data_IF_971221829771
#
_entry.id   IF_971221829771
#
_cell.length_a   1.000
_cell.length_b   1.000
_cell.length_c   1.000
_cell.angle_alpha   90.00
_cell.angle_beta   90.00
_cell.angle_gamma   90.00
#
_symmetry.space_group_name_H-M   'P 1'
#
loop_
_entity.id
_entity.type
_entity.pdbx_description
1 polymer ?
#
# COMPACT_ATOMS: atom_id res chain seq x y z
N UNK A 1 -5.59 31.19 -8.71
CA UNK A 1 -7.27 31.66 -9.10
C UNK A 1 -7.96 30.47 -9.27
N UNK A 2 -9.25 30.62 -9.00
CA UNK A 2 -10.23 29.74 -9.72
C UNK A 2 -10.69 29.02 -11.36
N UNK A 3 -10.37 30.10 -11.80
CA UNK A 3 -9.84 30.13 -13.71
C UNK A 3 -9.01 30.56 -14.08
N UNK A 4 -8.56 29.46 -14.82
CA UNK A 4 -7.60 29.46 -15.64
C UNK A 4 -7.44 29.50 -17.19
N UNK A 5 -6.81 29.83 -18.30
CA UNK A 5 -6.87 30.30 -19.19
C UNK A 5 -6.48 29.36 -20.36
N UNK A 6 -5.94 27.90 -19.99
CA UNK A 6 -5.83 26.78 -20.59
C UNK A 6 -7.03 25.45 -20.15
N UNK A 7 -6.85 24.90 -21.34
CA UNK A 7 -7.44 23.23 -20.72
C UNK A 7 -6.90 22.45 -19.48
N UNK A 8 -7.90 22.52 -18.61
CA UNK A 8 -7.62 22.08 -17.52
C UNK A 8 -6.91 20.22 -17.40
N UNK A 9 -8.34 19.65 -18.28
CA UNK A 9 -7.78 18.02 -18.48
C UNK A 9 -6.63 18.30 -19.51
N UNK A 10 -6.09 18.66 -20.73
CA UNK A 10 -5.38 18.48 -21.09
C UNK A 10 -4.16 18.55 -20.19
N UNK A 11 -4.43 19.89 -19.49
CA UNK A 11 -2.53 19.98 -18.68
C UNK A 11 -2.84 18.87 -17.54
N UNK A 12 -3.67 18.47 -17.08
CA UNK A 12 -3.74 17.29 -16.30
C UNK A 12 -3.70 16.27 -16.62
N UNK A 13 -3.98 15.29 -18.11
CA UNK A 13 -3.61 14.14 -18.50
C UNK A 13 -1.66 14.51 -18.98
N UNK A 14 -0.94 16.06 -19.23
CA UNK A 14 0.19 15.93 -19.76
C UNK A 14 1.15 15.44 -18.44
N UNK A 15 0.52 16.17 -17.45
CA UNK A 15 0.93 16.46 -15.70
C UNK A 15 1.25 14.71 -15.47
N UNK A 16 0.19 13.74 -15.59
CA UNK A 16 0.27 12.52 -15.48
C UNK A 16 1.02 11.75 -16.20
N UNK A 17 1.29 12.11 -17.77
CA UNK A 17 2.31 11.45 -18.30
C UNK A 17 4.04 11.84 -17.95
N UNK A 18 3.91 12.88 -17.29
CA UNK A 18 5.37 13.34 -17.30
C UNK A 18 6.13 12.66 -15.54
N UNK A 19 4.78 12.65 -14.54
CA UNK A 19 4.95 12.07 -13.64
C UNK A 19 5.02 10.49 -14.06
N UNK A 20 4.63 9.86 -14.55
CA UNK A 20 4.75 8.73 -14.41
C UNK A 20 6.24 8.08 -15.57
N UNK A 21 6.94 8.72 -15.74
CA UNK A 21 7.78 8.57 -16.60
C UNK A 21 9.18 9.15 -15.54
N UNK A 22 8.76 10.25 -14.73
CA UNK A 22 9.93 11.09 -14.27
C UNK A 22 9.69 10.85 -12.69
N UNK A 23 9.69 9.22 -12.68
CA UNK A 23 9.44 8.56 -11.05
C UNK A 23 11.22 8.85 -10.30
N UNK A 24 11.34 9.41 -9.11
CA UNK A 24 12.53 9.51 -8.47
C UNK A 24 13.19 8.20 -8.30
N UNK A 25 11.97 7.21 -7.50
CA UNK A 25 12.05 6.34 -6.69
C UNK A 25 12.10 4.89 -7.70
N UNK A 26 12.93 4.35 -7.49
CA UNK A 26 12.94 2.95 -8.03
C UNK A 26 11.87 2.06 -6.97
N UNK A 27 10.50 1.91 -7.26
CA UNK A 27 9.55 1.22 -6.14
C UNK A 27 10.02 -0.32 -6.70
N UNK A 28 9.89 -1.34 -5.56
CA UNK A 28 9.95 -2.55 -5.60
C UNK A 28 9.52 -3.12 -4.51
N UNK A 29 8.64 -3.99 -4.89
CA UNK A 29 7.40 -4.59 -3.99
C UNK A 29 8.03 -6.16 -4.24
N UNK A 30 8.29 -6.54 -2.86
CA UNK A 30 9.10 -8.50 -3.16
C UNK A 30 8.38 -8.90 -2.44
N UNK A 31 7.91 -10.29 -3.28
CA UNK A 31 7.48 -11.28 -2.50
C UNK A 31 8.08 -12.35 -2.57
N UNK A 32 9.25 -12.39 -0.82
CA UNK A 32 10.22 -13.70 -0.80
C UNK A 32 9.54 -14.88 -0.38
N UNK A 33 8.10 -14.92 -0.27
CA UNK A 33 7.02 -16.22 -0.33
C UNK A 33 5.66 -15.69 -0.58
N UNK A 34 5.20 -16.61 -1.41
CA UNK A 34 3.36 -16.61 -1.43
C UNK A 34 2.67 -17.39 -0.44
N UNK A 35 3.32 -18.12 0.40
CA UNK A 35 2.99 -18.76 1.59
C UNK A 35 2.56 -17.85 2.69
N UNK A 36 0.94 -18.31 3.45
CA UNK A 36 1.00 -17.55 4.68
C UNK A 36 0.35 -18.73 5.47
N UNK A 37 0.86 -18.01 7.07
CA UNK A 37 0.11 -19.02 8.03
C UNK A 37 -1.51 -18.86 8.59
N UNK A 38 -2.06 -17.35 7.81
CA UNK A 38 -3.25 -17.14 7.91
C UNK A 38 -4.06 -17.65 6.50
N UNK A 39 -5.53 -17.97 6.59
CA UNK A 39 -6.28 -18.11 5.50
C UNK A 39 -7.52 -17.40 5.84
N UNK A 40 -7.44 -15.64 5.43
CA UNK A 40 -8.22 -15.39 5.75
C UNK A 40 -9.24 -14.75 4.44
N UNK A 41 -10.60 -14.91 5.32
CA UNK A 41 -12.05 -15.33 3.51
C UNK A 41 -11.89 -14.23 2.44
N UNK A 42 -10.95 -12.85 2.69
CA UNK A 42 -11.34 -11.73 2.03
C UNK A 42 -9.47 -11.74 1.21
N UNK A 43 -8.75 -12.39 1.32
CA UNK A 43 -7.44 -12.48 0.72
C UNK A 43 -7.44 -12.48 -0.60
N UNK A 44 -7.31 -11.70 -1.06
CA UNK A 44 -6.48 -12.21 -2.44
C UNK A 44 -5.51 -12.44 -3.03
N UNK A 45 -4.64 -12.48 -2.59
CA UNK A 45 -3.33 -13.40 -2.87
C UNK A 45 -3.47 -14.51 -3.46
N UNK A 46 -2.74 -14.84 -4.30
CA UNK A 46 -2.74 -16.65 -4.77
C UNK A 46 -1.65 -17.10 -3.68
N UNK A 47 -2.07 -17.78 -2.79
CA UNK A 47 -1.15 -18.52 -1.76
C UNK A 47 -0.52 -20.06 -2.30
N UNK A 48 0.57 -20.12 -2.71
CA UNK A 48 1.35 -21.14 -2.85
C UNK A 48 1.93 -21.08 -1.93
N UNK A 49 2.80 -22.63 -1.96
CA UNK A 49 4.25 -23.12 -1.20
C UNK A 49 5.48 -22.25 -1.67
N UNK A 50 6.77 -22.45 -1.35
CA UNK A 50 7.83 -21.93 -1.77
C UNK A 50 8.67 -20.59 -1.38
N UNK A 51 9.67 -20.15 -1.64
CA UNK A 51 10.03 -19.31 -1.29
C UNK A 51 10.84 -18.94 -2.26
N UNK A 52 11.92 -17.30 -2.47
CA UNK A 52 12.69 -17.21 -3.21
C UNK A 52 13.85 -18.04 -3.17
N UNK A 53 14.59 -18.58 -4.31
CA UNK A 53 15.77 -18.65 -4.03
C UNK A 53 16.71 -17.49 -4.35
N UNK A 54 18.36 -18.27 -3.95
CA UNK A 54 19.11 -17.34 -4.18
C UNK A 54 19.65 -17.04 -4.99
N UNK A 55 19.69 -17.73 -6.08
CA UNK A 55 19.99 -17.19 -7.60
C UNK A 55 18.54 -15.91 -8.26
N UNK A 56 17.00 -16.24 -7.58
CA UNK A 56 16.45 -15.64 -7.84
C UNK A 56 16.77 -14.11 -6.61
N UNK A 57 17.70 -14.28 -5.26
CA UNK A 57 17.43 -12.74 -4.96
C UNK A 57 18.93 -12.12 -5.74
N UNK A 58 19.64 -12.80 -6.69
CA UNK A 58 21.05 -12.21 -7.17
C UNK A 58 19.88 -11.68 -8.86
N UNK A 59 19.24 -12.26 -9.25
CA UNK A 59 18.60 -11.90 -10.23
C UNK A 59 17.74 -10.24 -10.03
N UNK A 60 16.98 -10.46 -8.50
CA UNK A 60 16.37 -9.16 -8.52
C UNK A 60 17.50 -7.70 -8.44
N UNK A 61 18.78 -8.60 -7.76
CA UNK A 61 19.80 -7.08 -7.12
C UNK A 61 19.95 -6.62 -8.89
N UNK A 62 20.12 -8.26 -9.70
CA UNK A 62 20.78 -7.75 -11.20
C UNK A 62 19.94 -6.65 -11.83
N UNK A 63 18.66 -6.48 -12.11
CA UNK A 63 17.59 -6.47 -12.58
C UNK A 63 17.34 -4.88 -11.79
N UNK A 64 17.65 -4.61 -10.38
CA UNK A 64 17.44 -3.28 -9.91
C UNK A 64 18.76 -2.50 -10.77
N UNK A 65 20.27 -3.27 -10.48
CA UNK A 65 21.57 -2.60 -11.66
C UNK A 65 21.03 -1.80 -12.70
N UNK A 66 20.39 -3.20 -13.47
CA UNK A 66 20.53 -2.62 -14.83
C UNK A 66 19.44 -1.70 -14.92
N UNK A 67 18.37 -1.74 -14.24
CA UNK A 67 17.15 -0.22 -14.45
C UNK A 67 17.81 1.06 -14.11
N UNK A 68 18.64 1.51 -12.81
CA UNK A 68 19.26 2.15 -12.45
C UNK A 68 20.55 2.92 -13.15
N UNK A 69 20.93 1.78 -14.47
CA UNK A 69 21.70 2.05 -15.42
C UNK A 69 21.36 3.16 -16.42
N UNK A 70 19.76 2.70 -16.61
CA UNK A 70 18.80 2.96 -17.70
C UNK A 70 18.39 4.66 -17.19
N UNK A 71 17.29 4.02 -16.20
CA UNK A 71 16.58 5.33 -15.66
C UNK A 71 17.50 5.32 -13.94
N UNK A 72 18.31 6.22 -13.83
CA UNK A 72 18.89 6.63 -13.00
C UNK A 72 18.14 7.53 -11.76
N UNK A 73 17.73 6.72 -10.58
CA UNK A 73 16.83 7.18 -9.49
C UNK A 73 17.42 7.59 -8.29
N UNK A 74 16.70 8.74 -7.49
CA UNK A 74 17.21 9.46 -5.84
C UNK A 74 17.07 8.59 -5.14
N UNK A 75 16.24 7.65 -5.17
CA UNK A 75 15.80 6.72 -4.24
C UNK A 75 15.54 5.29 -4.75
N UNK A 76 15.81 4.61 -3.91
CA UNK A 76 14.90 2.93 -3.95
C UNK A 76 14.39 2.58 -2.54
N UNK A 77 13.28 2.83 -3.17
CA UNK A 77 11.97 2.16 -1.91
C UNK A 77 11.65 0.86 -2.07
N UNK A 78 11.90 -0.05 -0.91
CA UNK A 78 11.93 -1.49 -1.28
C UNK A 78 10.27 -1.77 -0.44
N UNK A 79 9.16 -2.43 -0.64
CA UNK A 79 8.18 -3.06 0.10
C UNK A 79 7.76 -4.52 0.22
N UNK A 80 8.27 -5.04 1.03
CA UNK A 80 8.22 -6.76 1.83
C UNK A 80 6.84 -7.25 1.66
N UNK A 81 6.33 -7.69 0.73
CA UNK A 81 4.85 -8.44 0.78
C UNK A 81 5.10 -9.95 0.84
N UNK A 82 3.95 -10.07 -0.16
CA UNK A 82 3.53 -11.58 -0.57
C UNK A 82 2.49 -11.84 0.62
N UNK A 83 2.38 -13.63 0.49
CA UNK A 83 1.54 -13.86 1.82
C UNK A 83 1.55 -13.73 2.98
N UNK A 84 2.53 -14.10 3.75
CA UNK A 84 3.60 -13.17 5.24
C UNK A 84 4.92 -13.05 4.73
N UNK A 85 5.58 -12.02 4.64
CA UNK A 85 6.99 -11.68 4.44
C UNK A 85 7.92 -12.14 5.29
N UNK A 86 7.45 -12.37 6.91
CA UNK A 86 7.98 -12.95 7.96
C UNK A 86 8.53 -14.20 7.96
N UNK A 87 7.77 -15.11 7.43
CA UNK A 87 7.67 -16.33 6.88
C UNK A 87 9.68 -16.65 6.33
N UNK A 88 9.96 -15.61 5.72
CA UNK A 88 11.65 -15.70 5.24
C UNK A 88 12.26 -14.63 5.62
N UNK A 89 12.43 -14.63 6.80
CA UNK A 89 13.11 -13.25 7.23
C UNK A 89 14.93 -13.35 6.94
N UNK A 90 15.13 -14.21 6.77
CA UNK A 90 16.48 -14.70 6.16
C UNK A 90 17.05 -13.79 4.78
N UNK A 91 15.89 -14.12 4.38
CA UNK A 91 15.79 -13.20 2.60
C UNK A 91 15.86 -12.32 2.48
N UNK A 92 14.44 -11.60 3.85
CA UNK A 92 14.30 -10.10 3.82
C UNK A 92 15.78 -9.36 4.05
N UNK A 93 16.78 -9.77 5.11
CA UNK A 93 17.60 -9.81 5.57
C UNK A 93 18.57 -9.71 3.98
N UNK A 94 19.32 -10.46 3.99
CA UNK A 94 19.87 -11.09 2.91
C UNK A 94 19.97 -10.02 1.60
N UNK A 95 18.71 -9.97 0.80
CA UNK A 95 18.00 -9.06 -0.44
C UNK A 95 18.48 -7.41 0.23
N UNK A 96 17.54 -6.79 1.39
CA UNK A 96 18.11 -5.73 1.65
C UNK A 96 19.53 -5.26 2.35
N UNK A 97 19.99 -5.86 2.00
CA UNK A 97 21.62 -5.99 2.31
C UNK A 97 22.42 -5.53 0.74
N UNK A 98 21.86 -6.46 0.16
CA UNK A 98 22.62 -6.45 -1.10
C UNK A 98 22.05 -4.90 -1.79
N UNK A 99 20.63 -5.15 -1.76
CA UNK A 99 19.92 -3.65 -2.55
C UNK A 99 20.60 -2.36 -1.31
N UNK A 100 20.88 -2.81 -0.40
CA UNK A 100 21.50 -0.89 0.47
C UNK A 100 22.68 -1.10 -0.35
N UNK A 101 23.61 -2.39 -0.49
CA UNK A 101 24.60 -1.88 -0.96
C UNK A 101 25.07 -1.85 -2.39
N UNK A 102 23.60 -2.42 -3.13
CA UNK A 102 23.84 -1.64 -4.45
C UNK A 102 23.06 -0.28 -4.64
N UNK A 103 22.45 0.27 -3.78
CA UNK A 103 21.94 1.82 -3.60
C UNK A 103 23.03 2.85 -3.28
N UNK A 104 23.89 1.99 -2.12
CA UNK A 104 24.99 3.04 -2.18
C UNK A 104 25.94 3.08 -2.64
N UNK A 105 26.52 2.00 -3.78
CA UNK A 105 27.00 2.33 -5.09
C UNK A 105 26.73 3.13 -6.04
N UNK A 106 25.35 2.98 -6.29
CA UNK A 106 25.08 3.94 -7.50
C UNK A 106 24.67 5.44 -6.88
N UNK A 107 25.02 5.54 -5.81
CA UNK A 107 24.78 7.11 -4.75
C UNK A 107 22.87 7.69 -4.87
N UNK A 108 22.20 6.47 -4.86
CA UNK A 108 21.21 6.29 -4.41
C UNK A 108 20.67 5.98 -3.05
N UNK A 109 19.53 6.41 -2.68
CA UNK A 109 19.04 6.69 -1.13
C UNK A 109 18.50 4.82 -1.15
N UNK A 110 17.90 4.29 0.06
CA UNK A 110 17.89 3.49 0.38
C UNK A 110 16.48 3.24 1.63
N UNK A 111 15.40 3.50 1.59
CA UNK A 111 14.27 3.09 2.30
C UNK A 111 13.74 1.23 2.51
N UNK A 112 13.02 0.84 3.53
CA UNK A 112 12.06 -0.34 2.91
C UNK A 112 10.75 0.12 4.06
N UNK A 113 9.94 -0.88 3.47
CA UNK A 113 8.61 -1.33 4.33
C UNK A 113 8.14 -2.25 4.46
N UNK A 114 7.00 -2.75 5.44
CA UNK A 114 6.61 -4.13 5.42
C UNK A 114 5.35 -4.22 5.78
N UNK A 115 4.74 -4.92 5.04
CA UNK A 115 2.87 -5.33 4.98
C UNK A 115 3.18 -6.78 5.47
N UNK A 116 2.94 -7.11 6.65
CA UNK A 116 2.76 -8.35 7.78
C UNK A 116 1.62 -8.70 7.88
N UNK A 117 1.39 -10.01 8.76
CA UNK A 117 -0.02 -9.94 9.92
C UNK A 117 0.56 -10.02 11.06
N UNK A 118 1.77 -9.62 11.97
CA UNK A 118 2.12 -9.40 12.53
C UNK A 118 2.57 -10.79 13.53
N UNK A 119 2.08 -11.73 13.38
CA UNK A 119 2.51 -12.96 13.94
C UNK A 119 3.86 -13.58 14.16
N UNK A 120 4.59 -12.89 13.39
CA UNK A 120 6.13 -13.47 13.99
C UNK A 120 7.15 -12.08 14.37
N UNK A 121 6.27 -10.94 14.68
CA UNK A 121 6.91 -9.94 15.09
C UNK A 121 7.67 -10.53 16.56
N UNK A 122 9.20 -10.52 16.61
CA UNK A 122 9.93 -10.54 17.90
C UNK A 122 10.40 -9.50 18.11
N UNK A 123 11.52 -9.45 19.16
CA UNK A 123 12.12 -8.13 19.64
C UNK A 123 13.91 -8.45 18.40
N UNK A 124 14.02 -9.77 17.89
CA UNK A 124 14.82 -9.94 17.22
C UNK A 124 15.14 -9.87 15.35
N UNK A 125 13.40 -10.42 14.96
CA UNK A 125 12.80 -9.34 13.94
C UNK A 125 12.86 -8.02 14.20
N UNK A 126 11.80 -7.50 14.94
CA UNK A 126 12.49 -5.77 15.22
C UNK A 126 13.78 -4.71 14.74
N UNK A 127 14.33 -5.69 15.45
CA UNK A 127 15.91 -5.38 15.33
C UNK A 127 16.50 -5.27 13.64
N UNK A 128 16.05 -6.73 13.55
CA UNK A 128 16.99 -7.16 12.20
C UNK A 128 16.30 -5.87 11.47
N UNK A 129 14.85 -5.80 10.99
CA UNK A 129 13.75 -4.54 10.18
C UNK A 129 14.33 -3.30 9.87
N UNK A 130 14.94 -2.77 11.60
CA UNK A 130 15.72 -1.40 11.82
C UNK A 130 16.67 -1.60 10.94
N UNK A 131 17.57 -2.64 11.17
CA UNK A 131 18.52 -2.68 10.74
C UNK A 131 18.63 -2.38 8.97
N UNK A 132 18.17 -3.21 8.17
CA UNK A 132 17.88 -3.09 7.02
C UNK A 132 16.96 -1.91 6.60
N UNK A 133 16.77 -0.85 7.60
CA UNK A 133 16.30 0.28 7.03
C UNK A 133 14.66 0.38 6.81
N UNK A 134 13.89 -0.52 7.56
CA UNK A 134 12.62 -0.64 7.77
C UNK A 134 11.45 0.64 8.38
N UNK A 135 11.08 1.82 7.83
CA UNK A 135 11.03 2.78 8.46
C UNK A 135 9.38 2.79 8.84
N UNK A 136 7.98 1.93 7.86
CA UNK A 136 6.92 1.64 8.03
C UNK A 136 6.53 0.32 7.85
N UNK A 137 5.91 -0.28 9.02
CA UNK A 137 5.21 -1.65 9.40
C UNK A 137 3.63 -1.55 9.50
N UNK A 138 2.86 -1.91 8.20
CA UNK A 138 1.84 -1.87 8.22
C UNK A 138 1.72 -3.78 8.85
N UNK A 139 0.58 -3.35 9.99
CA UNK A 139 -0.43 -4.75 10.57
C UNK A 139 -1.71 -4.63 10.05
N UNK A 140 -2.02 -5.85 10.15
CA UNK A 140 -3.86 -5.81 10.04
C UNK A 140 -4.25 -6.42 11.33
N UNK A 141 -5.77 -6.22 12.04
CA UNK A 141 -6.31 -6.40 12.92
C UNK A 141 -7.64 -6.18 12.64
N UNK A 142 -8.86 -6.78 12.46
CA UNK A 142 -10.16 -6.47 12.03
C UNK A 142 -11.31 -6.30 13.31
N UNK A 143 -10.64 -6.98 14.28
CA UNK A 143 -11.38 -6.13 15.51
C UNK A 143 -10.60 -6.33 16.95
N UNK A 144 -11.42 -5.44 17.97
CA UNK A 144 -11.03 -5.08 18.98
C UNK A 144 -10.83 -6.33 19.82
N UNK A 145 -11.11 -7.94 19.74
CA UNK A 145 -11.40 -9.08 20.58
C UNK A 145 -11.06 -9.72 19.87
N UNK A 146 -10.48 -11.26 20.67
CA UNK A 146 -10.63 -12.38 19.41
C UNK A 146 -11.82 -12.53 18.96
N UNK A 147 -12.85 -12.78 18.84
CA UNK A 147 -13.82 -12.96 18.49
C UNK A 147 -14.49 -12.34 17.36
N UNK A 148 -13.96 -11.11 17.02
CA UNK A 148 -14.24 -10.25 16.07
C UNK A 148 -13.38 -10.28 14.89
N UNK A 149 -11.84 -10.56 15.28
CA UNK A 149 -11.12 -11.05 14.63
C UNK A 149 -10.56 -12.10 14.38
N UNK A 150 -10.60 -13.53 14.88
CA UNK A 150 -9.93 -14.55 14.26
C UNK A 150 -10.71 -15.13 13.77
N UNK A 151 -11.90 -14.68 13.37
CA UNK A 151 -12.45 -15.48 11.80
C UNK A 151 -12.39 -14.80 11.15
N UNK A 152 -12.19 -13.73 10.76
CA UNK A 152 -11.68 -12.93 9.51
C UNK A 152 -9.81 -13.02 9.48
N UNK A 153 -8.66 -13.31 10.29
CA UNK A 153 -8.08 -13.62 10.36
C UNK A 153 -7.47 -14.96 11.14
N UNK A 154 -7.39 -15.71 9.94
CA UNK A 154 -7.75 -17.39 10.79
C UNK A 154 -6.42 -17.77 10.57
N UNK A 155 -5.54 -18.09 12.08
CA UNK A 155 -4.90 -19.23 11.79
C UNK A 155 -4.93 -20.30 11.62
N UNK A 156 -4.15 -21.09 10.54
CA UNK A 156 -4.26 -22.45 9.69
C UNK A 156 -4.06 -23.37 10.73
N UNK A 157 -3.41 -23.28 12.00
CA UNK A 157 -3.07 -24.14 12.78
C UNK A 157 -3.78 -23.58 14.37
N UNK A 158 -4.93 -22.94 14.02
CA UNK A 158 -5.78 -23.06 15.13
C UNK A 158 -5.66 -22.33 16.50
N UNK A 159 -4.46 -21.12 16.14
CA UNK A 159 -3.96 -19.98 17.05
C UNK A 159 -5.40 -19.20 17.15
N UNK A 160 -5.48 -18.41 18.31
CA UNK A 160 -5.60 -16.88 18.25
C UNK A 160 -5.19 -15.83 17.62
N UNK A 161 -4.94 -15.28 16.39
CA UNK A 161 -4.55 -14.16 15.83
C UNK A 161 -4.26 -13.27 16.44
N UNK A 162 -5.64 -13.12 17.38
CA UNK A 162 -5.72 -11.49 17.87
C UNK A 162 -5.03 -11.51 19.22
N UNK A 163 -4.82 -12.32 20.03
CA UNK A 163 -4.27 -12.43 21.05
C UNK A 163 -2.95 -12.92 21.07
N UNK A 164 -2.01 -13.24 20.07
CA UNK A 164 -0.51 -13.38 19.34
C UNK A 164 -0.35 -12.10 18.81
N UNK A 165 -0.96 -11.33 18.06
CA UNK A 165 -0.42 -10.29 17.42
C UNK A 165 -0.42 -8.87 18.16
N UNK A 166 -1.51 -8.98 19.59
CA UNK A 166 -1.74 -8.08 20.73
C UNK A 166 -0.08 -7.79 21.41
N UNK A 167 0.01 -9.25 22.01
CA UNK A 167 1.02 -9.74 22.63
C UNK A 167 2.27 -9.18 22.30
N UNK A 168 2.72 -9.52 20.46
CA UNK A 168 3.76 -9.03 19.82
C UNK A 168 3.67 -7.10 20.10
N UNK A 169 2.62 -6.74 19.89
CA UNK A 169 2.70 -5.30 20.47
C UNK A 169 2.87 -4.76 21.62
N UNK A 170 2.52 -5.52 22.72
CA UNK A 170 2.72 -5.18 23.76
C UNK A 170 4.05 -5.44 24.19
N UNK A 171 4.72 -5.98 23.27
CA UNK A 171 6.48 -6.11 23.61
C UNK A 171 7.35 -5.48 22.47
N UNK A 172 6.33 -4.89 21.55
CA UNK A 172 7.10 -4.10 20.42
C UNK A 172 7.81 -2.72 21.03
N UNK A 173 9.49 -2.70 21.22
CA UNK A 173 9.92 -1.31 21.26
C UNK A 173 10.74 -0.93 20.15
N UNK A 174 10.37 -0.28 19.76
CA UNK A 174 10.73 0.60 18.19
C UNK A 174 10.66 2.32 18.19
N UNK A 175 11.28 2.99 18.09
CA UNK A 175 11.70 4.24 17.66
C UNK A 175 11.70 4.57 15.83
N UNK A 176 12.22 3.61 15.70
CA UNK A 176 12.59 3.98 14.25
C UNK A 176 11.72 3.29 13.06
N UNK A 177 10.59 2.97 13.60
CA UNK A 177 9.91 1.73 12.48
C UNK A 177 8.30 2.56 13.22
N UNK A 178 7.59 3.04 12.17
CA UNK A 178 6.22 3.86 12.47
C UNK A 178 5.03 2.38 12.20
N UNK A 179 4.23 2.20 12.73
CA UNK A 179 3.12 1.18 13.00
C UNK A 179 2.28 1.62 12.14
N UNK A 180 1.54 1.02 11.29
CA UNK A 180 0.71 1.44 10.63
C UNK A 180 -0.26 0.64 10.95
N UNK A 181 -1.75 0.60 11.42
CA UNK A 181 -2.38 -0.59 12.31
C UNK A 181 -3.44 -0.63 11.06
N UNK A 182 -4.06 -0.95 10.11
CA UNK A 182 -5.20 -1.24 9.55
C UNK A 182 -6.19 -2.25 9.47
N UNK A 183 -6.95 -1.82 9.47
CA UNK A 183 -8.45 -2.46 9.71
C UNK A 183 -9.49 -2.45 8.63
N UNK A 184 -9.90 -3.72 8.17
CA UNK A 184 -10.62 -3.63 6.73
C UNK A 184 -11.66 -3.64 7.11
N UNK A 185 -12.71 -2.89 7.09
CA UNK A 185 -13.84 -2.65 7.47
C UNK A 185 -15.44 -2.94 6.58
N UNK A 186 -16.21 -3.69 7.94
CA UNK A 186 -16.77 -4.52 7.10
C UNK A 186 -18.44 -4.48 8.09
N UNK A 187 -19.43 -4.83 7.46
CA UNK A 187 -21.07 -5.03 8.13
C UNK A 187 -20.77 -5.62 9.84
N UNK A 188 -19.56 -6.06 10.14
CA UNK A 188 -19.43 -6.62 11.42
C UNK A 188 -18.77 -6.09 12.45
N UNK A 189 -17.99 -5.18 11.88
CA UNK A 189 -16.60 -4.59 12.66
C UNK A 189 -16.56 -3.02 12.61
N UNK A 190 -17.01 -2.93 11.61
CA UNK A 190 -17.51 -1.11 11.11
C UNK A 190 -17.25 -0.28 12.64
N UNK A 191 -18.83 -0.92 13.50
CA UNK A 191 -19.07 0.21 14.92
C UNK A 191 -17.86 -0.28 15.74
N UNK A 192 -17.26 -0.94 15.72
CA UNK A 192 -16.33 -1.67 16.71
C UNK A 192 -14.83 -0.81 16.28
N UNK A 193 -14.44 -0.70 15.28
CA UNK A 193 -13.38 0.45 14.88
C UNK A 193 -12.64 1.32 16.34
N UNK A 194 -13.12 2.32 16.65
CA UNK A 194 -13.36 3.06 17.48
C UNK A 194 -12.63 2.15 18.66
N UNK A 195 -12.99 1.39 19.67
CA UNK A 195 -12.82 0.49 20.58
C UNK A 195 -10.96 -0.22 20.43
N UNK A 196 -11.10 -0.47 19.05
CA UNK A 196 -9.61 -1.46 18.28
C UNK A 196 -8.55 0.08 18.28
N UNK A 197 -9.10 1.34 17.92
CA UNK A 197 -8.30 2.62 18.06
C UNK A 197 -7.63 2.75 19.39
N UNK A 198 -8.77 2.86 20.30
CA UNK A 198 -8.39 3.37 21.28
C UNK A 198 -7.55 2.20 21.96
N UNK A 199 -7.27 0.88 21.92
CA UNK A 199 -7.14 -0.46 22.31
C UNK A 199 -5.80 -0.24 22.09
N UNK A 200 -5.54 -0.17 20.92
CA UNK A 200 -3.68 -0.36 19.94
C UNK A 200 -3.18 1.52 20.11
N UNK A 201 -3.59 2.38 20.82
CA UNK A 201 -3.38 3.56 20.44
C UNK A 201 -2.66 3.79 22.47
N UNK A 202 -3.59 3.16 23.07
CA UNK A 202 -2.76 2.69 24.43
C UNK A 202 -2.09 2.05 24.92
N UNK A 203 -1.75 1.07 23.78
CA UNK A 203 -0.84 0.18 23.90
C UNK A 203 0.96 0.85 23.16
N UNK A 204 0.77 1.28 22.18
CA UNK A 204 1.78 2.49 21.80
C UNK A 204 2.01 3.03 22.67
N UNK A 205 1.32 3.51 23.35
CA UNK A 205 1.48 4.95 24.42
C UNK A 205 2.48 4.09 25.15
N UNK A 206 2.29 2.87 26.08
CA UNK A 206 2.41 2.50 27.07
C UNK A 206 3.90 2.11 26.58
N UNK A 207 4.11 1.57 25.56
CA UNK A 207 5.25 0.62 24.64
C UNK A 207 6.48 1.82 23.95
N UNK A 208 5.95 2.80 23.53
CA UNK A 208 6.48 4.14 23.30
C UNK A 208 7.29 4.17 21.88
N UNK A 209 5.87 3.50 20.76
CA UNK A 209 5.94 3.83 19.83
C UNK A 209 5.14 4.34 19.39
N UNK A 210 5.33 4.53 17.56
CA UNK A 210 4.35 5.30 17.11
C UNK A 210 3.28 4.72 16.19
N UNK A 211 2.53 4.91 16.34
CA UNK A 211 1.30 4.26 15.88
C UNK A 211 0.03 4.94 14.74
N UNK A 212 -0.36 4.71 13.78
CA UNK A 212 -1.44 5.18 13.40
C UNK A 212 -2.71 3.59 12.67
N UNK A 213 -3.58 3.98 14.04
CA UNK A 213 -4.65 2.84 13.05
C UNK A 213 -5.63 3.58 12.00
N UNK A 214 -5.64 2.87 11.16
CA UNK A 214 -6.57 3.44 9.93
C UNK A 214 -8.37 2.15 9.51
N UNK A 215 -9.00 3.29 9.00
CA UNK A 215 -9.60 1.38 8.90
C UNK A 215 -9.57 1.68 6.98
N UNK A 216 -9.83 0.92 6.71
CA UNK A 216 -9.81 0.35 5.19
C UNK A 216 -10.37 -0.09 4.59
N UNK A 217 -11.12 0.12 3.18
CA UNK A 217 -11.95 -0.42 2.35
C UNK A 217 -11.86 -2.20 2.24
N UNK A 218 -12.92 -3.23 2.80
CA UNK A 218 -12.63 -4.18 2.52
C UNK A 218 -13.42 -4.82 0.74
N UNK A 219 -12.94 -4.99 0.11
CA UNK A 219 -12.68 -5.01 -1.17
C UNK A 219 -13.51 -6.50 -1.42
N UNK A 220 -14.78 -6.98 -1.77
CA UNK A 220 -15.77 -8.23 -1.07
C UNK A 220 -15.64 -8.56 -2.75
N UNK A 221 -15.44 -7.87 -3.74
CA UNK A 221 -15.18 -8.65 -5.18
C UNK A 221 -14.07 -8.78 -5.71
N UNK A 222 -12.91 -8.72 -4.88
CA UNK A 222 -11.44 -9.14 -5.20
C UNK A 222 -11.36 -10.48 -6.38
N UNK A 223 -12.08 -11.76 -5.21
CA UNK A 223 -12.52 -12.77 -5.71
C UNK A 223 -14.10 -13.29 -5.66
N UNK A 224 -14.45 -14.04 -6.73
CA UNK A 224 -15.72 -14.41 -6.85
C UNK A 224 -15.82 -15.45 -6.11
N UNK A 225 -14.78 -16.15 -5.42
CA UNK A 225 -14.96 -16.94 -4.19
C UNK A 225 -15.00 -16.53 -2.57
N UNK A 226 -14.88 -15.14 -2.78
CA UNK A 226 -14.29 -14.31 -1.09
C UNK A 226 -15.97 -14.75 -1.09
N UNK A 227 -15.85 -15.46 0.49
CA UNK A 227 -16.89 -15.47 1.79
C UNK A 227 -16.69 -13.66 2.08
N UNK A 228 -15.85 -12.65 1.40
CA UNK A 228 -15.91 -11.18 1.59
C UNK A 228 -17.00 -10.59 1.54
N UNK A 229 -17.59 -11.53 -0.12
CA UNK A 229 -18.59 -10.56 -0.67
C UNK A 229 -19.70 -10.36 0.37
N UNK A 230 -20.25 -11.29 1.04
CA UNK A 230 -21.27 -11.12 2.17
C UNK A 230 -21.14 -10.01 3.03
N UNK A 231 -20.27 -9.99 3.66
CA UNK A 231 -19.77 -8.78 4.55
C UNK A 231 -19.59 -7.52 4.38
N UNK A 232 -18.42 -7.40 3.28
CA UNK A 232 -18.31 -6.06 2.39
C UNK A 232 -19.42 -5.18 2.66
N UNK A 233 -18.69 -3.60 3.08
CA UNK A 233 -19.43 -2.55 3.01
C UNK A 233 -19.53 -2.07 0.91
N UNK A 234 -20.96 -1.22 1.18
CA UNK A 234 -20.53 -0.66 -0.23
C UNK A 234 -19.45 0.30 0.11
N UNK A 235 -18.85 0.95 -0.98
CA UNK A 235 -18.32 2.49 -1.19
C UNK A 235 -18.88 2.97 -0.51
N UNK A 236 -20.23 3.22 -0.82
CA UNK A 236 -21.06 4.57 -0.03
C UNK A 236 -21.38 4.21 1.34
N UNK A 237 -21.19 3.19 1.80
CA UNK A 237 -21.86 2.74 3.09
C UNK A 237 -20.28 3.12 4.22
N UNK A 238 -19.06 3.10 3.24
CA UNK A 238 -17.94 2.75 4.05
C UNK A 238 -17.45 4.26 3.84
N UNK A 239 -17.95 5.24 2.89
CA UNK A 239 -17.50 6.24 3.01
C UNK A 239 -18.37 7.34 4.03
N UNK A 240 -19.75 7.09 4.47
CA UNK A 240 -20.78 7.90 5.18
C UNK A 240 -19.97 7.41 6.56
N UNK A 241 -20.04 5.93 6.67
CA UNK A 241 -19.12 5.95 8.06
C UNK A 241 -17.97 6.40 8.40
N UNK A 242 -17.18 6.64 7.29
CA UNK A 242 -15.54 7.00 7.92
C UNK A 242 -15.66 8.93 8.34
N UNK A 243 -16.59 9.10 6.46
CA UNK A 243 -16.65 10.78 6.85
C UNK A 243 -17.41 11.21 7.92
N UNK A 244 -18.43 10.60 9.07
CA UNK A 244 -18.29 11.15 10.36
C UNK A 244 -17.73 11.07 11.52
N UNK A 245 -16.31 10.70 11.20
CA UNK A 245 -14.93 10.11 12.05
C UNK A 245 -13.79 11.18 12.15
N UNK A 246 -13.99 12.36 12.80
CA UNK A 246 -13.18 13.58 13.28
C UNK A 246 -11.36 13.47 13.17
N UNK A 247 -11.28 12.04 13.50
CA UNK A 247 -10.04 12.09 14.14
C UNK A 247 -9.49 10.71 12.44
N UNK A 248 -10.16 10.14 11.78
CA UNK A 248 -9.66 9.18 10.42
C UNK A 248 -9.05 9.98 9.31
N UNK A 249 -7.63 10.48 9.73
CA UNK A 249 -7.23 10.34 8.31
C UNK A 249 -7.06 9.62 7.67
N UNK A 250 -7.89 9.12 6.47
CA UNK A 250 -7.63 8.46 5.30
C UNK A 250 -6.11 8.60 4.98
N UNK A 251 -5.53 7.48 4.46
CA UNK A 251 -4.36 7.72 3.94
C UNK A 251 -4.01 8.44 2.63
N UNK A 252 -5.37 8.20 1.71
CA UNK A 252 -5.62 8.44 1.04
C UNK A 252 -6.05 10.37 1.02
N UNK A 253 -6.09 10.48 2.12
CA UNK A 253 -6.75 12.20 2.51
C UNK A 253 -5.33 13.20 2.42
N UNK A 254 -4.19 12.75 2.75
CA UNK A 254 -2.77 13.46 3.09
C UNK A 254 -2.48 13.80 1.69
N UNK A 255 -2.74 15.25 1.18
CA UNK A 255 -1.67 15.56 0.13
C UNK A 255 -1.51 15.11 -0.80
N UNK A 256 -1.45 13.96 -1.23
CA UNK A 256 -1.80 13.19 -2.56
C UNK A 256 -2.48 13.79 -3.76
N UNK A 257 -3.68 14.71 -3.49
CA UNK A 257 -4.62 15.08 -4.86
C UNK A 257 -3.84 15.90 -5.93
N UNK A 258 -2.65 16.24 -5.40
CA UNK A 258 -1.46 17.13 -6.18
C UNK A 258 -0.68 16.32 -7.19
N UNK A 259 -0.85 15.23 -6.68
CA UNK A 259 -0.05 14.16 -7.59
C UNK A 259 -0.15 13.63 -8.93
N UNK A 260 0.30 13.76 -9.67
CA UNK A 260 -0.07 13.33 -11.45
C UNK A 260 -0.52 12.38 -10.98
N UNK A 261 0.13 10.96 -10.62
CA UNK A 261 -0.11 9.46 -10.69
C UNK A 261 -0.40 8.93 -8.89
N UNK A 262 -1.39 8.05 -8.90
CA UNK A 262 -1.51 7.41 -7.52
C UNK A 262 -1.00 6.30 -6.98
N UNK A 263 -0.46 5.12 -8.30
CA UNK A 263 -0.32 4.00 -8.18
C UNK A 263 0.80 3.77 -8.94
N UNK A 264 1.29 2.54 -8.05
CA UNK A 264 2.81 1.94 -8.50
C UNK A 264 2.70 1.26 -10.29
N UNK A 265 1.15 1.06 -10.37
CA UNK A 265 0.98 0.36 -11.73
C UNK A 265 1.22 1.40 -12.95
N UNK A 266 1.33 2.10 -12.60
CA UNK A 266 1.28 3.92 -13.60
C UNK A 266 2.34 3.95 -13.82
N UNK A 267 3.71 4.26 -12.98
CA UNK A 267 5.17 4.37 -12.85
C UNK A 267 5.63 3.78 -13.63
N UNK A 268 6.73 3.97 -14.19
CA UNK A 268 7.53 3.41 -14.69
C UNK A 268 8.60 2.48 -14.08
N UNK A 269 8.96 3.08 -12.96
CA UNK A 269 9.72 2.82 -12.15
C UNK A 269 9.19 2.06 -11.22
N UNK A 270 8.13 1.34 -10.81
CA UNK A 270 6.99 0.31 -10.07
C UNK A 270 7.10 -0.65 -10.31
N UNK A 271 7.79 -1.91 -9.74
CA UNK A 271 7.28 -3.54 -10.16
C UNK A 271 7.01 -4.40 -8.74
N UNK A 272 6.16 -5.16 -8.95
CA UNK A 272 5.96 -6.19 -7.75
C UNK A 272 6.80 -7.08 -8.58
N UNK A 273 7.18 -8.05 -7.59
CA UNK A 273 8.43 -9.25 -8.15
C UNK A 273 7.75 -10.47 -6.89
N UNK A 274 7.50 -12.01 -7.52
CA UNK A 274 7.50 -12.57 -6.71
C UNK A 274 8.52 -13.35 -6.86
N UNK A 275 8.25 -15.04 -5.48
CA UNK A 275 9.07 -15.51 -5.15
C UNK A 275 9.76 -16.75 -6.81
N UNK A 276 9.69 -16.19 -7.74
CA UNK A 276 10.08 -16.76 -8.71
C UNK A 276 11.10 -15.59 -9.63
N UNK A 277 10.56 -14.73 -9.20
CA UNK A 277 11.31 -13.69 -10.25
C UNK A 277 10.41 -12.83 -11.28
N UNK A 278 8.84 -13.13 -11.47
CA UNK A 278 8.07 -12.89 -12.23
C UNK A 278 8.05 -11.01 -11.79
N UNK A 279 7.74 -10.51 -12.77
CA UNK A 279 7.58 -9.06 -12.56
C UNK A 279 5.85 -8.38 -13.27
N UNK A 280 5.20 -7.75 -12.03
CA UNK A 280 4.12 -7.49 -12.21
C UNK A 280 4.01 -5.91 -11.60
N UNK A 281 2.31 -5.07 -12.66
CA UNK A 281 2.79 -3.80 -12.20
C UNK A 281 1.79 -3.12 -11.41
N UNK A 282 0.65 -4.43 -10.68
CA UNK A 282 0.07 -4.26 -9.46
C UNK A 282 0.23 -5.15 -8.51
N UNK A 283 0.03 -5.05 -7.48
CA UNK A 283 0.02 -5.72 -6.26
C UNK A 283 -1.16 -7.25 -6.06
N UNK A 284 -1.94 -7.00 -6.68
CA UNK A 284 -3.28 -7.69 -6.35
C UNK A 284 -2.78 -8.67 -7.92
N UNK A 285 -2.29 -8.78 -8.98
CA UNK A 285 -2.26 -9.19 -9.74
C UNK A 285 -0.47 -10.46 -9.54
N UNK A 286 -0.26 -10.27 -8.53
CA UNK A 286 1.40 -11.27 -7.71
C UNK A 286 0.69 -12.14 -7.79
N UNK A 287 1.14 -13.54 -8.61
CA UNK A 287 1.06 -14.80 -8.76
C UNK A 287 0.30 -15.07 -9.62
N UNK A 288 -0.30 -14.52 -10.52
CA UNK A 288 -1.04 -15.16 -11.96
C UNK A 288 -0.17 -14.87 -12.97
N UNK A 289 0.17 -15.42 -13.35
CA UNK A 289 1.01 -15.87 -14.43
C UNK A 289 0.85 -15.09 -15.76
N UNK A 290 -0.30 -15.40 -15.60
CA UNK A 290 -0.80 -14.16 -16.94
C UNK A 290 -0.92 -12.94 -16.91
N UNK A 291 -0.55 -12.62 -15.83
CA UNK A 291 -0.87 -11.10 -15.63
C UNK A 291 0.87 -10.33 -15.40
N UNK A 292 1.65 -11.60 -15.79
CA UNK A 292 3.08 -10.92 -15.30
C UNK A 292 3.79 -10.47 -16.65
N UNK A 293 4.75 -9.67 -17.15
CA UNK A 293 5.03 -9.02 -18.13
C UNK A 293 6.92 -9.11 -18.39
N UNK A 294 7.30 -10.33 -17.48
CA UNK A 294 8.42 -10.73 -17.41
C UNK A 294 9.38 -11.35 -16.55
N UNK A 295 10.65 -11.33 -16.50
CA UNK A 295 11.45 -11.81 -15.36
C UNK A 295 12.21 -11.57 -15.07
N UNK A 296 12.64 -10.96 -13.71
CA UNK A 296 14.07 -9.66 -13.28
C UNK A 296 15.40 -10.75 -14.16
N UNK A 297 15.27 -11.90 -13.98
CA UNK A 297 16.10 -12.31 -15.05
C UNK A 297 16.83 -12.15 -16.38
N UNK A 298 15.93 -11.60 -17.58
CA UNK A 298 15.99 -11.18 -18.28
C UNK A 298 15.76 -9.89 -19.33
N UNK A 299 14.49 -9.35 -17.67
CA UNK A 299 14.07 -7.94 -18.15
C UNK A 299 14.40 -6.54 -18.32
N UNK A 300 14.93 -5.88 -19.66
CA UNK A 300 15.31 -4.85 -19.79
C UNK A 300 14.24 -3.89 -20.08
N UNK A 301 13.70 -2.84 -20.00
CA UNK A 301 12.76 -1.55 -20.37
C UNK A 301 13.58 -1.25 -21.38
N UNK A 302 14.41 -1.23 -21.64
CA UNK A 302 15.14 -0.49 -23.13
C UNK A 302 14.90 -1.86 -24.16
N UNK A 303 14.79 -2.63 -24.14
CA UNK A 303 15.05 -3.97 -25.00
C UNK A 303 13.67 -4.17 -25.47
N UNK A 304 13.55 -4.59 -26.54
CA UNK A 304 12.00 -5.26 -26.67
C UNK A 304 12.25 -7.09 -26.26
N UNK A 305 11.79 -6.76 -25.32
CA UNK A 305 11.45 -7.94 -24.03
C UNK A 305 10.52 -9.37 -24.93
N UNK A 306 10.70 -10.20 -24.61
CA UNK A 306 10.29 -11.48 -25.40
C UNK A 306 8.89 -11.75 -24.20
N UNK A 307 8.32 -10.88 -23.32
CA UNK A 307 7.66 -10.59 -22.32
C UNK A 307 6.04 -9.94 -23.05
N UNK A 308 4.97 -10.73 -22.42
CA UNK A 308 3.91 -9.45 -23.16
C UNK A 308 3.81 -7.98 -22.19
N UNK A 309 4.24 -7.55 -23.08
CA UNK A 309 4.15 -5.73 -23.00
C UNK A 309 2.59 -5.16 -22.85
N UNK A 310 1.70 -6.44 -23.53
CA UNK A 310 0.98 -5.87 -23.63
C UNK A 310 0.05 -5.73 -21.99
N UNK A 311 0.59 -6.58 -21.15
CA UNK A 311 0.13 -6.62 -19.64
C UNK A 311 0.70 -5.42 -18.96
N UNK A 312 2.25 -4.85 -19.59
CA UNK A 312 2.63 -3.68 -19.14
C UNK A 312 1.94 -2.71 -19.44
N UNK A 313 1.48 -1.95 -21.11
CA UNK A 313 1.26 -1.28 -21.81
C UNK A 313 -0.52 -0.76 -20.88
N UNK A 314 -1.45 -1.88 -20.55
CA UNK A 314 -2.64 -1.46 -20.54
C UNK A 314 -2.55 -0.53 -19.30
N UNK A 315 -1.53 -1.08 -18.16
CA UNK A 315 -2.17 0.14 -17.27
C UNK A 315 -1.80 1.39 -17.43
N UNK A 316 -0.58 1.64 -18.26
CA UNK A 316 -0.42 3.06 -18.63
C UNK A 316 -1.90 3.89 -19.46
N UNK A 317 -2.62 3.45 -20.16
CA UNK A 317 -3.60 3.19 -21.06
C UNK A 317 -4.63 3.71 -19.81
N UNK A 318 -4.32 3.29 -18.87
CA UNK A 318 -5.55 4.10 -17.65
C UNK A 318 -4.69 5.13 -16.80
N UNK A 319 -3.87 5.39 -16.97
CA UNK A 319 -3.69 6.69 -16.79
C UNK A 319 -4.46 8.18 -16.94
N UNK A 320 -5.28 8.00 -18.02
CA UNK A 320 -6.26 9.37 -18.60
C UNK A 320 -7.65 8.57 -19.13
N UNK A 321 -8.55 8.28 -18.10
CA UNK A 321 -9.44 7.17 -18.94
C UNK A 321 -10.89 8.10 -20.01
N UNK A 322 -10.03 8.61 -21.09
CA UNK A 322 -11.04 10.11 -22.38
C UNK A 322 -12.01 8.76 -22.90
N UNK A 323 -11.93 7.52 -22.78
CA UNK A 323 -13.22 6.88 -23.42
C UNK A 323 -14.66 6.98 -22.47
N UNK A 324 -14.01 7.20 -20.96
CA UNK A 324 -15.47 7.37 -19.68
C UNK A 324 -15.92 8.88 -19.26
N UNK A 325 -16.79 8.37 -20.20
CA UNK A 325 -17.39 10.00 -20.11
C UNK A 325 -18.14 10.58 -18.40
N UNK A 326 -18.07 9.11 -17.82
CA UNK A 326 -18.67 8.90 -16.79
C UNK A 326 -17.85 9.97 -16.00
N UNK A 327 -16.73 9.45 -15.76
CA UNK A 327 -15.40 9.46 -15.20
C UNK A 327 -15.23 11.24 -15.45
N UNK A 328 -14.94 11.57 -16.71
CA UNK A 328 -14.72 12.80 -17.25
C UNK A 328 -15.18 13.98 -17.09
N UNK A 329 -16.90 13.70 -16.53
CA UNK A 329 -17.75 14.63 -16.28
C UNK A 329 -17.47 14.72 -14.71
N UNK A 330 -17.13 13.81 -14.00
CA UNK A 330 -17.44 13.71 -12.73
C UNK A 330 -16.72 14.84 -11.76
N UNK A 331 -17.31 15.81 -10.78
CA UNK A 331 -16.49 16.82 -9.84
C UNK A 331 -15.29 16.02 -9.18
N UNK A 332 -14.98 14.94 -9.14
CA UNK A 332 -13.93 14.43 -8.48
C UNK A 332 -13.12 13.71 -9.21
N UNK A 333 -13.42 13.75 -10.51
CA UNK A 333 -12.10 13.35 -11.66
C UNK A 333 -10.89 13.90 -11.37
N UNK A 334 -10.87 15.43 -11.35
CA UNK A 334 -9.39 16.08 -11.10
C UNK A 334 -8.33 15.34 -9.71
N UNK A 335 -9.58 14.85 -8.72
CA UNK A 335 -8.49 14.13 -7.77
C UNK A 335 -8.51 12.77 -7.97
N UNK A 336 -9.42 12.16 -8.27
CA UNK A 336 -9.77 10.53 -8.99
C UNK A 336 -8.72 9.89 -9.54
N UNK A 337 -8.63 10.67 -11.02
CA UNK A 337 -8.30 10.15 -12.04
C UNK A 337 -8.44 8.82 -12.59
N UNK A 338 -9.55 8.47 -12.13
CA UNK A 338 -10.46 7.53 -12.41
C UNK A 338 -10.40 6.47 -11.59
N UNK A 339 -9.94 6.61 -10.91
CA UNK A 339 -9.82 5.17 -9.34
C UNK A 339 -8.13 4.33 -9.58
N UNK A 340 -8.70 2.96 -9.64
CA UNK A 340 -7.84 2.00 -9.62
C UNK A 340 -7.57 1.52 -10.52
N UNK A 341 -6.16 1.64 -11.19
CA UNK A 341 -5.59 0.86 -12.33
C UNK A 341 -6.11 -0.47 -12.76
N UNK A 342 -6.19 -1.26 -11.96
CA UNK A 342 -6.23 -2.69 -11.90
C UNK A 342 -7.71 -3.35 -11.76
N UNK A 343 -8.57 -2.66 -10.81
CA UNK A 343 -9.75 -2.92 -11.32
C UNK A 343 -10.44 -2.18 -12.64
N UNK A 344 -10.20 -1.30 -13.53
CA UNK A 344 -10.55 -0.15 -14.66
C UNK A 344 -9.84 -1.59 -15.68
N UNK A 345 -8.58 -2.37 -15.50
CA UNK A 345 -8.43 -3.33 -16.43
C UNK A 345 -9.74 -4.36 -16.54
N UNK A 346 -10.01 -4.51 -15.12
CA UNK A 346 -11.06 -5.55 -14.97
C UNK A 346 -12.49 -5.62 -15.80
N UNK A 347 -12.86 -4.15 -16.13
CA UNK A 347 -13.67 -3.29 -16.40
C UNK A 347 -15.05 -2.55 -15.10
N UNK A 348 -14.13 -2.48 -13.75
CA UNK A 348 -14.75 -1.77 -13.07
C UNK A 348 -14.06 -0.91 -12.72
N UNK A 349 -15.19 0.24 -12.25
CA UNK A 349 -14.88 1.66 -11.67
C UNK A 349 -14.88 1.53 -9.85
N UNK A 350 -13.64 1.69 -9.71
CA UNK A 350 -13.35 1.98 -7.90
C UNK A 350 -13.55 3.51 -8.03
N UNK A 351 -14.22 3.99 -7.28
CA UNK A 351 -14.73 5.31 -7.18
C UNK A 351 -13.89 6.17 -5.65
N UNK A 352 -13.49 7.28 -5.33
CA UNK A 352 -12.86 7.21 -4.38
C UNK A 352 -14.16 7.57 -2.83
N UNK A 353 -13.91 7.32 -1.72
CA UNK A 353 -14.96 7.67 -0.88
C UNK A 353 -15.53 9.21 -0.66
N UNK A 354 -14.86 9.89 -1.71
CA UNK A 354 -15.11 11.33 -1.72
C UNK A 354 -15.80 11.86 -2.50
N UNK A 355 -16.27 10.68 -3.42
CA UNK A 355 -17.42 10.81 -4.52
C UNK A 355 -18.56 10.97 -3.77
N UNK A 356 -18.69 10.16 -2.87
CA UNK A 356 -19.69 9.95 -1.82
C UNK A 356 -20.73 11.12 -0.92
N UNK A 357 -19.11 11.65 -0.41
CA UNK A 357 -19.74 12.76 0.28
C UNK A 357 -18.78 13.86 0.47
N UNK A 358 -18.72 14.44 -0.87
CA UNK A 358 -17.60 16.09 -1.07
C UNK A 358 -17.97 16.98 -0.38
N UNK A 359 -18.70 17.24 0.24
CA UNK A 359 -19.03 17.95 0.99
C UNK A 359 -18.85 17.95 2.44
N UNK A 360 -19.08 16.86 2.93
CA UNK A 360 -18.09 16.21 4.23
C UNK A 360 -17.01 16.46 4.53
N UNK A 361 -16.62 16.10 2.91
CA UNK A 361 -14.62 16.20 3.33
C UNK A 361 -14.19 17.40 2.98
N UNK A 362 -14.92 18.43 2.37
CA UNK A 362 -14.03 19.85 2.38
C UNK A 362 -14.92 20.59 3.82
N UNK A 363 -15.81 20.32 4.06
CA UNK A 363 -16.06 20.55 5.68
C UNK A 363 -14.54 19.73 6.80
N UNK A 364 -14.22 19.11 6.46
CA UNK A 364 -13.17 18.07 7.63
C UNK A 364 -12.29 18.54 7.26
N UNK A 365 -11.60 18.91 6.10
CA UNK A 365 -10.54 19.63 5.45
C UNK A 365 -10.67 21.15 6.15
N UNK A 366 -11.30 21.76 5.84
CA UNK A 366 -11.24 23.12 6.60
C UNK A 366 -11.44 23.40 8.22
N UNK A 367 -12.22 22.17 8.95
CA UNK A 367 -12.26 21.95 10.35
C UNK A 367 -10.61 21.68 10.66
N UNK A 368 -9.98 20.78 9.75
CA UNK A 368 -8.24 20.03 10.36
C UNK A 368 -7.55 21.66 10.13
N UNK A 369 -7.82 22.24 9.10
CA UNK A 369 -6.20 23.67 8.40
C UNK A 369 -6.87 24.84 9.91
N UNK A 370 -8.62 24.79 9.99
CA UNK A 370 -8.86 25.91 11.41
C UNK A 370 -8.28 25.46 12.56
N UNK A 371 -8.27 24.15 13.13
CA UNK A 371 -7.71 23.74 14.03
C UNK A 371 -5.92 23.64 13.86
N UNK A 372 -5.22 23.82 13.14
CA UNK A 372 -3.93 24.07 12.48
C UNK A 372 -3.72 25.64 13.09
N UNK A 373 -4.48 26.32 12.27
CA UNK A 373 -4.46 27.93 12.51
C UNK A 373 -4.28 28.40 14.09
N UNK A 374 -5.10 28.02 14.60
CA UNK A 374 -5.11 28.04 16.19
C UNK A 374 -4.51 27.78 17.33
N UNK A 375 -3.77 26.54 17.03
CA UNK A 375 -2.24 26.38 17.04
C UNK A 375 -1.28 27.14 16.87
N UNK A 376 -1.18 27.44 15.98
CA UNK A 376 -0.14 28.58 15.69
C UNK A 376 -0.36 30.26 16.19
N UNK A 377 -1.52 30.73 15.99
CA UNK A 377 -1.70 31.78 16.67
C UNK A 377 -1.60 32.20 18.08
N UNK A 378 -1.73 30.50 18.91
CA UNK A 378 -1.51 30.58 20.53
C UNK A 378 0.12 30.00 20.86
N UNK A 379 1.21 30.16 19.50
CA UNK A 379 2.29 29.56 20.13
C UNK A 379 3.53 30.91 19.59
N UNK A 380 2.33 31.69 18.56
CA UNK A 380 2.76 33.62 18.60
C UNK A 380 2.42 34.42 19.55
N UNK A 381 1.38 34.10 20.62
CA UNK A 381 1.01 34.73 21.57
C UNK A 381 1.86 33.72 22.92
N UNK A 382 2.33 32.92 22.68
CA UNK A 382 3.37 32.74 23.91
C UNK A 382 4.73 32.61 23.73
N UNK A 383 5.41 32.88 22.68
CA UNK A 383 6.44 33.62 22.44
C UNK A 383 6.77 34.95 23.59
N UNK A 384 7.52 35.01 24.28
CA UNK A 384 8.25 35.86 24.93
C UNK A 384 8.77 37.49 24.36
#
# INVERSE_FOLDING_TARGET
>A
GFLVSYDELRHMRTQAYMASGWGRVLGLTICPTMACNFACPYCFEEQRSGRMSKETEENVVKFAERFLERLPCQDMGVSWFGGEPLLCPDIIESLSEKLMALADKKNCGYHARIVTNGWFLTSEIVTMLERVKVVDMQITLDGPTPETNDHLRREKNGGSSFARIIKNLENLHTKKIKVMLRCNLNHENALLFPRLKEKITAIAKQNGFAVRVYPAYMDGELKESSQAAGIALSMEAFSNLVGGWDDVQDPMQKESYAVPTFCMAQNINGFAIDEQGYLYKCWEAIGYGAKSFGNVRDFDILRESEGDMGAWDAYFETLFPESDRECMDCKVFPVCKGGCPHKRLLGKRTCLPLKYDLDGYVLNRYRIWKKGQDKQGRREDEAP
#
